data_IF_318257748393
#
_entry.id   IF_318257748393
#
_cell.length_a   1.000
_cell.length_b   1.000
_cell.length_c   1.000
_cell.angle_alpha   90.00
_cell.angle_beta   90.00
_cell.angle_gamma   90.00
#
_symmetry.space_group_name_H-M   'P 1'
#
loop_
_entity.id
_entity.type
_entity.pdbx_description
1 polymer ?
#
# COMPACT_ATOMS: atom_id res chain seq x y z
N UNK A 1 -10.14 3.52 -18.54
CA UNK A 1 -9.75 4.63 -19.63
C UNK A 1 -10.27 3.70 -20.86
N UNK A 2 -10.41 2.22 -21.56
CA UNK A 2 -11.13 1.82 -22.38
C UNK A 2 -12.31 2.24 -22.55
N UNK A 3 -13.05 2.10 -21.50
CA UNK A 3 -15.16 2.26 -22.12
C UNK A 3 -14.94 3.73 -22.29
N UNK A 4 -14.18 4.55 -21.96
CA UNK A 4 -14.38 5.54 -21.97
C UNK A 4 -13.67 6.26 -23.07
N UNK A 5 -12.82 5.95 -23.75
CA UNK A 5 -11.44 6.50 -24.13
C UNK A 5 -10.84 7.75 -23.94
N UNK A 6 -10.96 7.71 -22.66
CA UNK A 6 -10.19 8.89 -21.80
C UNK A 6 -9.27 8.57 -20.88
N UNK A 7 -7.89 9.18 -20.61
CA UNK A 7 -7.27 9.03 -19.55
C UNK A 7 -7.58 9.55 -17.97
N UNK A 8 -7.34 9.10 -16.97
CA UNK A 8 -7.81 9.02 -15.77
C UNK A 8 -6.13 9.04 -14.92
N UNK A 9 -6.25 10.27 -14.11
CA UNK A 9 -5.11 10.63 -13.03
C UNK A 9 -5.67 10.56 -11.92
N UNK A 10 -4.94 9.91 -11.23
CA UNK A 10 -4.82 9.75 -9.80
C UNK A 10 -4.53 11.21 -9.00
N UNK A 11 -5.46 11.31 -7.53
CA UNK A 11 -5.10 12.24 -6.50
C UNK A 11 -4.46 11.35 -5.35
N UNK A 12 -3.60 11.85 -4.69
CA UNK A 12 -3.52 11.73 -3.33
C UNK A 12 -3.27 12.88 -2.48
N UNK A 13 -4.16 12.41 -0.99
CA UNK A 13 -4.72 13.37 -0.42
C UNK A 13 -4.98 13.09 0.95
N UNK A 14 -5.33 13.31 2.29
CA UNK A 14 -5.56 12.62 3.04
C UNK A 14 -7.14 13.34 4.12
N UNK A 15 -7.78 12.30 4.75
CA UNK A 15 -8.74 12.44 5.27
C UNK A 15 -9.00 13.87 5.98
N UNK A 16 -7.85 14.33 6.32
CA UNK A 16 -7.42 16.02 7.19
C UNK A 16 -7.74 16.92 6.49
N UNK A 17 -8.51 17.20 5.30
CA UNK A 17 -8.43 17.99 4.07
C UNK A 17 -7.61 18.44 3.39
N UNK A 18 -6.50 17.37 3.44
CA UNK A 18 -5.00 17.59 2.39
C UNK A 18 -5.09 17.71 1.02
N UNK A 19 -4.73 18.06 0.38
CA UNK A 19 -4.58 17.47 -1.04
C UNK A 19 -2.95 17.48 -1.22
N UNK A 20 -2.07 16.09 -1.23
CA UNK A 20 -0.84 16.21 -1.06
C UNK A 20 -0.16 16.17 -2.27
N UNK A 21 -0.64 15.77 -3.45
CA UNK A 21 0.06 15.26 -4.64
C UNK A 21 -1.13 14.61 -6.08
N UNK A 22 -0.54 15.50 -7.10
CA UNK A 22 -1.25 14.75 -8.26
C UNK A 22 -0.36 13.85 -9.61
N UNK A 23 -1.16 13.25 -9.71
CA UNK A 23 -0.53 12.86 -11.15
C UNK A 23 -0.59 13.55 -12.42
N UNK A 24 0.20 13.54 -12.98
CA UNK A 24 0.22 14.76 -14.31
C UNK A 24 0.27 13.18 -15.24
N UNK A 25 0.58 13.92 -17.24
CA UNK A 25 0.39 12.94 -17.84
C UNK A 25 1.44 12.28 -17.97
N UNK A 26 3.10 11.53 -17.43
CA UNK A 26 3.58 11.08 -17.14
C UNK A 26 3.19 10.13 -16.09
N UNK A 27 2.32 10.26 -15.80
CA UNK A 27 1.79 9.33 -14.69
C UNK A 27 2.97 9.46 -13.67
N UNK A 28 3.16 10.22 -12.60
CA UNK A 28 4.17 11.23 -11.30
C UNK A 28 3.17 12.22 -10.81
N UNK A 29 3.52 11.58 -9.56
CA UNK A 29 2.91 12.19 -8.11
C UNK A 29 3.97 13.75 -8.35
N UNK A 30 3.22 14.88 -8.68
CA UNK A 30 3.84 16.22 -8.00
C UNK A 30 3.15 16.46 -6.78
N UNK A 31 3.76 16.62 -5.87
CA UNK A 31 4.05 17.51 -4.97
C UNK A 31 3.29 18.51 -4.40
N UNK A 32 1.99 19.09 -4.49
CA UNK A 32 1.56 20.38 -4.10
C UNK A 32 2.10 21.05 -3.32
N UNK A 33 3.95 21.60 -3.37
CA UNK A 33 4.56 22.44 -2.60
C UNK A 33 4.22 23.75 -2.28
N UNK A 34 3.35 24.48 -3.12
CA UNK A 34 2.62 25.55 -2.64
C UNK A 34 1.82 25.77 -1.37
N UNK A 35 0.89 24.69 -0.95
CA UNK A 35 0.22 23.81 -0.11
C UNK A 35 0.47 23.14 1.19
N UNK A 36 1.35 21.76 0.91
CA UNK A 36 2.11 21.09 1.60
C UNK A 36 4.06 20.65 1.88
N UNK A 37 4.48 20.53 2.64
CA UNK A 37 5.67 19.71 2.71
C UNK A 37 6.00 18.53 3.11
N UNK A 38 5.90 18.02 2.16
CA UNK A 38 6.25 16.45 2.32
C UNK A 38 7.43 15.55 2.75
N UNK A 39 7.61 15.19 3.52
CA UNK A 39 8.93 14.07 3.98
C UNK A 39 8.81 13.21 3.91
N UNK A 40 9.30 12.17 3.49
CA UNK A 40 9.61 10.41 3.19
C UNK A 40 10.75 10.33 4.63
N UNK A 41 10.20 9.74 5.91
CA UNK A 41 11.11 9.91 6.84
C UNK A 41 11.05 8.23 7.50
N UNK A 42 12.41 7.53 8.10
CA UNK A 42 12.74 6.24 8.70
C UNK A 42 11.90 6.60 10.38
N UNK A 43 12.10 5.57 10.79
CA UNK A 43 11.61 5.03 12.21
C UNK A 43 12.28 6.20 13.16
N UNK A 44 13.65 6.54 13.08
CA UNK A 44 13.80 7.61 13.46
C UNK A 44 13.62 9.16 13.65
N UNK A 45 12.99 9.20 12.55
CA UNK A 45 12.31 10.53 12.06
C UNK A 45 13.37 11.29 11.01
N UNK A 46 14.38 10.22 10.65
CA UNK A 46 15.21 10.77 9.59
C UNK A 46 15.05 10.58 8.03
N UNK A 47 14.81 11.58 6.75
CA UNK A 47 14.76 11.49 5.92
C UNK A 47 15.74 10.28 5.38
N UNK A 48 14.71 9.45 4.55
CA UNK A 48 15.69 8.24 4.00
C UNK A 48 16.12 8.74 2.51
N UNK A 49 17.19 7.62 2.22
CA UNK A 49 17.52 8.24 0.97
C UNK A 49 16.68 8.07 0.05
N UNK A 50 17.04 8.73 -1.24
CA UNK A 50 17.00 8.78 -2.63
C UNK A 50 16.24 6.96 -3.19
N UNK A 51 15.08 6.71 -3.58
CA UNK A 51 14.56 5.39 -4.18
C UNK A 51 14.42 4.41 -2.56
N UNK A 52 14.50 4.79 -1.84
CA UNK A 52 14.00 4.14 -0.31
C UNK A 52 12.62 4.49 0.13
N UNK A 53 12.32 3.36 0.77
CA UNK A 53 10.93 2.87 1.26
C UNK A 53 10.85 4.56 2.49
N UNK A 54 10.11 4.82 2.89
CA UNK A 54 9.75 5.65 4.46
C UNK A 54 8.45 6.27 4.54
N UNK A 55 7.98 6.53 6.13
CA UNK A 55 6.86 7.10 6.19
C UNK A 55 6.70 8.33 5.47
N UNK A 56 5.74 8.63 5.22
CA UNK A 56 4.47 9.93 4.79
C UNK A 56 4.78 11.10 6.03
N UNK A 57 5.09 12.12 5.74
CA UNK A 57 4.77 13.11 6.99
C UNK A 57 4.99 14.34 6.45
N UNK A 58 3.88 15.02 6.75
CA UNK A 58 3.27 16.67 6.06
C UNK A 58 3.14 17.54 7.02
N UNK A 59 3.48 18.60 6.65
CA UNK A 59 3.37 19.97 7.43
C UNK A 59 2.63 20.68 5.84
N UNK A 60 1.23 21.23 7.07
CA UNK A 60 0.32 21.92 6.35
C UNK A 60 0.89 23.43 5.95
N UNK A 61 0.64 24.06 4.85
CA UNK A 61 1.15 25.50 4.52
C UNK A 61 -0.02 26.39 4.73
N UNK A 62 -1.30 26.35 4.59
CA UNK A 62 -2.15 26.90 4.32
C UNK A 62 -3.43 27.19 5.18
N UNK A 63 -3.67 25.56 6.09
CA UNK A 63 -4.56 25.50 7.17
C UNK A 63 -4.17 25.74 8.19
N UNK A 64 -4.39 27.29 9.03
CA UNK A 64 -3.84 27.82 10.06
C UNK A 64 -4.87 27.25 10.89
N UNK A 65 -6.35 27.15 10.90
CA UNK A 65 -6.96 26.39 11.82
C UNK A 65 -7.08 25.39 12.53
N UNK A 66 -6.22 24.75 11.82
CA UNK A 66 -5.80 23.10 12.14
C UNK A 66 -4.45 22.93 11.71
N UNK A 67 -3.19 23.68 12.07
CA UNK A 67 -2.22 23.60 11.39
C UNK A 67 -1.24 22.23 11.89
N UNK A 68 -1.35 21.44 10.87
CA UNK A 68 -0.78 20.10 11.25
C UNK A 68 0.99 20.00 10.56
N UNK A 69 1.74 20.07 11.88
CA UNK A 69 3.24 20.07 11.42
C UNK A 69 4.01 18.99 11.94
N UNK A 70 4.76 18.38 10.44
CA UNK A 70 5.37 17.23 10.50
C UNK A 70 4.67 15.84 11.39
N UNK A 71 2.99 16.16 10.56
CA UNK A 71 1.94 14.96 10.94
C UNK A 71 2.12 13.63 10.16
N UNK A 72 2.48 12.29 10.77
CA UNK A 72 2.36 11.17 10.32
C UNK A 72 1.27 10.60 10.23
N UNK A 73 0.96 10.52 8.59
CA UNK A 73 -0.44 9.94 7.99
C UNK A 73 -0.91 8.84 8.08
N UNK A 74 0.23 8.07 8.50
CA UNK A 74 0.50 6.84 8.17
C UNK A 74 0.68 5.98 6.89
N UNK A 75 1.01 6.63 6.00
CA UNK A 75 0.92 6.06 4.59
C UNK A 75 2.72 5.83 4.28
N UNK A 76 3.09 5.00 3.31
CA UNK A 76 3.84 4.40 3.34
C UNK A 76 4.35 4.69 1.62
N UNK A 77 5.62 5.87 1.50
CA UNK A 77 6.08 6.33 -0.20
C UNK A 77 7.61 5.59 -0.26
N UNK A 78 7.58 5.82 -1.86
CA UNK A 78 9.33 5.67 -1.91
C UNK A 78 9.57 7.65 -2.23
N UNK A 79 10.91 7.85 -1.44
CA UNK A 79 11.21 8.46 -2.05
C UNK A 79 12.01 9.09 -3.64
N UNK A 80 11.38 10.20 -4.18
CA UNK A 80 11.75 10.42 -5.32
C UNK A 80 13.28 10.63 -5.24
N UNK A 81 14.28 10.06 -6.14
CA UNK A 81 15.58 10.24 -6.28
C UNK A 81 16.31 11.33 -6.89
N UNK A 82 15.48 12.60 -7.33
CA UNK A 82 15.70 14.32 -7.66
C UNK A 82 14.92 14.81 -7.35
N UNK A 83 15.10 15.96 -7.38
CA UNK A 83 14.05 17.37 -8.20
C UNK A 83 14.52 17.13 -9.77
N UNK A 84 13.36 16.67 -10.09
CA UNK A 84 13.52 16.65 -11.61
C UNK A 84 12.25 17.18 -12.65
N UNK A 85 12.84 17.67 -13.35
CA UNK A 85 12.27 18.10 -14.55
C UNK A 85 11.36 16.81 -15.16
N UNK A 86 9.92 16.74 -14.91
CA UNK A 86 9.43 15.86 -15.34
C UNK A 86 8.92 16.32 -16.83
N UNK A 87 9.01 15.51 -17.83
CA UNK A 87 8.28 15.63 -19.28
C UNK A 87 7.13 16.33 -19.20
N UNK A 88 6.13 16.41 -17.95
CA UNK A 88 4.99 17.22 -18.22
C UNK A 88 5.08 18.83 -18.22
N UNK A 89 6.56 19.47 -18.04
CA UNK A 89 7.46 20.65 -17.62
C UNK A 89 7.19 21.30 -16.35
N UNK A 90 5.98 20.31 -15.26
CA UNK A 90 6.26 20.77 -13.94
C UNK A 90 7.36 20.41 -13.34
N UNK A 91 7.76 21.87 -12.39
CA UNK A 91 8.98 21.35 -11.39
C UNK A 91 8.84 21.50 -9.90
N UNK A 92 7.66 20.51 -9.89
CA UNK A 92 7.54 20.36 -8.40
C UNK A 92 7.82 19.16 -7.93
N UNK A 93 8.28 19.02 -6.36
CA UNK A 93 8.96 18.09 -6.16
C UNK A 93 8.11 17.12 -6.57
N UNK A 94 8.67 15.49 -6.48
CA UNK A 94 7.97 14.17 -6.93
C UNK A 94 7.61 13.19 -5.87
N UNK A 95 6.74 12.18 -5.92
CA UNK A 95 6.80 11.42 -5.15
C UNK A 95 6.83 10.12 -5.80
N UNK A 96 7.88 9.33 -5.89
CA UNK A 96 8.13 8.54 -6.83
C UNK A 96 7.19 7.21 -6.90
N UNK A 97 6.15 6.94 -5.52
CA UNK A 97 5.93 5.67 -5.66
C UNK A 97 4.93 5.94 -4.42
N UNK A 98 3.80 5.80 -4.17
CA UNK A 98 3.03 5.76 -3.01
C UNK A 98 2.58 3.97 -2.89
N UNK A 99 2.65 3.31 -1.88
CA UNK A 99 2.81 2.19 -1.43
C UNK A 99 1.85 1.76 -0.79
N UNK A 100 0.80 2.99 -0.08
CA UNK A 100 -0.45 2.43 1.06
C UNK A 100 -0.16 2.51 2.09
N UNK A 101 -1.44 2.16 3.07
CA UNK A 101 -1.02 2.32 4.38
C UNK A 101 -0.34 1.78 5.03
N UNK A 102 1.02 2.36 5.67
CA UNK A 102 1.67 1.61 7.20
C UNK A 102 0.95 0.26 7.56
N UNK A 103 0.53 0.11 7.87
CA UNK A 103 -0.84 -0.82 8.39
C UNK A 103 -1.55 -1.78 7.83
N UNK A 104 -1.43 -1.66 6.18
CA UNK A 104 -1.75 -2.76 5.64
C UNK A 104 -0.91 -3.16 4.46
N UNK A 105 0.43 -3.38 5.23
CA UNK A 105 1.32 -4.11 4.32
C UNK A 105 2.32 -5.11 5.62
N UNK A 106 2.44 -6.38 5.21
CA UNK A 106 3.80 -7.37 5.60
C UNK A 106 4.81 -7.45 5.45
N UNK A 107 5.81 -7.84 6.13
CA UNK A 107 7.31 -8.22 5.73
C UNK A 107 7.75 -9.93 5.84
N UNK A 108 8.10 -10.08 4.31
CA UNK A 108 8.86 -11.52 4.55
C UNK A 108 10.00 -11.62 5.37
N UNK A 109 10.79 -12.27 5.46
CA UNK A 109 12.05 -13.29 6.06
C UNK A 109 13.10 -12.14 5.40
N UNK A 110 12.71 -11.69 4.05
CA UNK A 110 14.07 -11.24 3.44
C UNK A 110 13.58 -9.89 3.35
N UNK A 111 12.92 -8.96 4.55
CA UNK A 111 12.50 -7.94 4.39
C UNK A 111 11.71 -7.01 3.36
N UNK A 112 11.01 -8.18 1.95
CA UNK A 112 10.11 -7.45 1.09
C UNK A 112 9.25 -7.10 1.84
N UNK A 113 8.33 -6.14 1.17
CA UNK A 113 7.06 -5.57 1.56
C UNK A 113 6.06 -6.13 0.34
N UNK A 114 5.14 -6.96 1.23
CA UNK A 114 3.71 -7.05 0.53
C UNK A 114 3.06 -6.43 0.69
N UNK A 115 1.88 -5.67 0.27
CA UNK A 115 0.73 -4.78 0.68
C UNK A 115 -0.55 -5.49 -0.05
N UNK A 116 -1.33 -4.90 0.24
CA UNK A 116 -3.06 -5.60 -0.31
C UNK A 116 -3.00 -5.82 -1.26
N UNK A 117 -2.66 -4.76 -2.39
CA UNK A 117 -2.89 -5.39 -3.79
C UNK A 117 -1.77 -6.25 -3.76
N UNK A 118 -0.99 -6.68 -3.42
CA UNK A 118 -0.07 -8.39 -3.75
C UNK A 118 -1.04 -8.75 -3.81
N UNK A 119 -1.68 -9.48 -2.83
CA UNK A 119 -2.69 -10.22 -2.44
C UNK A 119 -4.08 -10.78 -3.30
N UNK A 120 -4.93 -8.77 -3.42
CA UNK A 120 -6.02 -8.94 -4.06
C UNK A 120 -6.13 -9.58 -5.43
N UNK A 121 -4.75 -8.82 -6.19
CA UNK A 121 -4.12 -8.79 -7.60
C UNK A 121 -3.70 -10.58 -7.94
N UNK A 122 -3.99 -11.33 -6.95
CA UNK A 122 -3.29 -12.96 -6.93
C UNK A 122 -5.33 -13.95 -6.40
N UNK A 123 -5.99 -13.26 -5.80
CA UNK A 123 -6.89 -13.90 -4.90
C UNK A 123 -7.85 -13.26 -6.20
N UNK A 124 -8.27 -12.49 -6.96
CA UNK A 124 -9.35 -12.25 -8.07
C UNK A 124 -9.17 -13.11 -8.84
N UNK A 125 -8.15 -13.84 -9.17
CA UNK A 125 -7.82 -15.00 -10.28
C UNK A 125 -8.66 -16.43 -9.50
N UNK A 126 -8.72 -16.20 -8.38
CA UNK A 126 -9.64 -17.75 -7.83
C UNK A 126 -11.14 -17.42 -6.73
N UNK A 127 -11.83 -17.37 -7.89
CA UNK A 127 -13.02 -17.44 -7.54
C UNK A 127 -13.85 -18.11 -6.40
N UNK A 128 -12.89 -19.36 -6.06
CA UNK A 128 -13.09 -20.57 -5.34
C UNK A 128 -13.17 -20.27 -3.93
N UNK A 129 -12.03 -18.89 -3.89
CA UNK A 129 -12.23 -18.25 -2.15
C UNK A 129 -13.14 -17.30 -2.58
N UNK A 130 -14.28 -17.06 -1.72
CA UNK A 130 -15.17 -16.36 -1.45
C UNK A 130 -14.52 -15.09 -0.47
N UNK A 131 -13.89 -15.41 0.35
CA UNK A 131 -13.05 -14.24 0.79
C UNK A 131 -11.70 -14.72 1.59
N UNK A 132 -10.87 -13.78 2.09
CA UNK A 132 -9.55 -13.86 2.55
C UNK A 132 -9.05 -12.79 3.66
N UNK A 133 -8.24 -13.02 4.24
CA UNK A 133 -8.02 -12.26 5.38
C UNK A 133 -6.20 -12.79 5.27
N UNK A 134 -5.24 -11.75 5.83
CA UNK A 134 -3.56 -12.36 5.54
C UNK A 134 -3.49 -11.68 6.80
N UNK A 135 -2.80 -12.87 7.83
CA UNK A 135 -2.40 -12.20 9.26
C UNK A 135 -0.35 -12.37 8.86
N UNK A 136 -0.50 -11.42 10.36
CA UNK A 136 1.42 -11.69 10.19
C UNK A 136 1.20 -11.27 12.54
N UNK A 137 1.91 -12.31 12.44
CA UNK A 137 1.71 -11.78 14.61
C UNK A 137 3.31 -11.49 14.69
N UNK A 138 4.26 -12.00 14.04
CA UNK A 138 5.84 -10.96 13.92
C UNK A 138 6.10 -10.71 12.76
N UNK A 139 6.93 -9.65 13.10
CA UNK A 139 7.61 -8.97 11.62
C UNK A 139 8.53 -9.87 10.94
N UNK A 140 8.35 -10.34 9.50
CA UNK A 140 9.08 -11.77 8.94
C UNK A 140 8.63 -12.48 9.17
N UNK A 141 8.38 -12.87 10.35
CA UNK A 141 6.90 -13.89 10.50
C UNK A 141 6.66 -15.12 9.00
N UNK A 142 5.84 -15.94 10.23
CA UNK A 142 5.03 -16.82 9.17
C UNK A 142 3.70 -16.27 8.62
N UNK A 143 3.21 -15.84 7.37
CA UNK A 143 2.21 -15.47 7.24
C UNK A 143 1.17 -16.71 7.08
N UNK A 144 0.05 -16.15 7.65
CA UNK A 144 -1.21 -16.91 8.03
C UNK A 144 -2.26 -16.48 6.94
N UNK A 145 -2.90 -17.49 6.18
CA UNK A 145 -4.24 -17.02 5.18
C UNK A 145 -4.78 -17.48 5.52
N UNK A 146 -6.50 -16.61 5.71
CA UNK A 146 -7.05 -17.11 6.55
C UNK A 146 -8.45 -16.83 5.31
N UNK A 147 -9.70 -18.03 4.74
CA UNK A 147 -10.32 -18.57 4.00
C UNK A 147 -11.65 -18.99 4.36
N UNK A 148 -12.32 -18.44 3.73
CA UNK A 148 -13.54 -18.65 3.35
C UNK A 148 -14.31 -19.74 2.22
N UNK A 149 -14.61 -20.76 2.41
CA UNK A 149 -14.41 -21.63 0.97
C UNK A 149 -15.38 -20.58 -0.18
N UNK A 150 -15.57 -21.05 -1.63
CA UNK A 150 -16.75 -20.79 -2.31
C UNK A 150 -16.98 -21.41 -3.23
N UNK A 151 -17.92 -21.16 -4.27
CA UNK A 151 -18.22 -22.52 -4.77
C UNK A 151 -17.38 -23.11 -5.84
N UNK A 152 -16.95 -24.80 -5.65
CA UNK A 152 -16.23 -25.41 -6.68
C UNK A 152 -14.51 -25.31 -5.88
N UNK A 153 -14.72 -24.86 -4.31
CA UNK A 153 -13.50 -25.21 -4.11
C UNK A 153 -12.88 -26.64 -4.06
N UNK A 154 -11.73 -26.65 -4.16
CA UNK A 154 -10.56 -27.83 -3.83
C UNK A 154 -9.74 -27.70 -3.53
N UNK A 155 -8.76 -28.43 -2.64
CA UNK A 155 -7.58 -28.39 -1.73
C UNK A 155 -6.32 -27.84 -2.91
N UNK A 156 -6.40 -28.37 -3.91
CA UNK A 156 -5.32 -27.89 -5.12
C UNK A 156 -5.43 -26.63 -5.48
N UNK A 157 -6.19 -25.81 -4.86
CA UNK A 157 -6.36 -24.37 -5.11
C UNK A 157 -5.52 -23.78 -4.47
N UNK A 158 -5.15 -24.31 -2.90
CA UNK A 158 -4.29 -23.36 -2.21
C UNK A 158 -2.98 -23.77 -2.28
N UNK A 159 -2.39 -25.01 -3.19
CA UNK A 159 -1.14 -24.82 -3.37
C UNK A 159 -0.87 -24.28 -5.12
N UNK A 160 -1.85 -23.89 -5.57
CA UNK A 160 -1.72 -22.89 -6.55
C UNK A 160 -1.59 -21.59 -6.66
N UNK A 161 -2.62 -21.07 -5.38
CA UNK A 161 -2.45 -20.09 -4.94
C UNK A 161 -0.81 -19.62 -3.99
N UNK A 162 -0.55 -20.45 -3.12
CA UNK A 162 0.87 -20.55 -2.97
C UNK A 162 1.92 -20.14 -3.23
N UNK A 163 1.99 -21.27 -4.69
CA UNK A 163 2.90 -20.68 -5.99
C UNK A 163 2.65 -19.36 -6.80
N UNK A 164 1.78 -19.35 -7.03
CA UNK A 164 1.53 -17.83 -7.33
C UNK A 164 1.94 -16.63 -6.40
N UNK A 165 1.90 -16.68 -5.19
CA UNK A 165 2.40 -16.05 -4.29
C UNK A 165 4.08 -16.08 -4.04
N UNK A 166 4.64 -17.54 -4.41
CA UNK A 166 5.68 -17.13 -4.20
C UNK A 166 6.40 -16.97 -5.55
N UNK A 167 6.10 -16.92 -6.83
CA UNK A 167 6.56 -16.60 -8.42
C UNK A 167 6.27 -15.05 -7.95
N UNK A 168 5.38 -14.37 -7.21
CA UNK A 168 5.48 -13.10 -7.65
C UNK A 168 5.93 -12.12 -6.31
N UNK A 169 6.23 -13.17 -5.38
CA UNK A 169 7.16 -12.29 -4.18
C UNK A 169 8.77 -12.62 -4.13
N UNK A 170 8.84 -13.46 -5.60
CA UNK A 170 10.15 -14.11 -5.75
C UNK A 170 11.08 -14.53 -5.04
N UNK A 171 10.24 -15.53 -3.64
CA UNK A 171 10.56 -15.56 -2.26
C UNK A 171 9.52 -16.96 -2.22
N UNK A 172 10.45 -17.72 -1.28
CA UNK A 172 9.81 -18.64 -0.66
C UNK A 172 10.10 -18.25 1.29
N UNK A 173 8.64 -18.29 1.76
CA UNK A 173 8.78 -17.73 3.06
C UNK A 173 7.71 -19.07 4.21
N UNK A 174 7.38 -19.09 5.08
CA UNK A 174 6.22 -20.03 6.03
C UNK A 174 4.89 -19.26 5.78
N UNK A 175 4.27 -20.06 5.17
CA UNK A 175 2.80 -19.73 4.55
C UNK A 175 2.17 -20.95 4.99
N UNK A 176 0.88 -20.34 5.88
CA UNK A 176 -0.23 -21.09 6.17
C UNK A 176 -1.41 -21.05 6.23
N UNK A 177 -2.36 -22.10 5.55
CA UNK A 177 -3.84 -21.42 5.23
C UNK A 177 -4.93 -22.26 6.35
N UNK A 178 -5.50 -21.38 6.26
CA UNK A 178 -6.55 -21.56 7.53
C UNK A 178 -7.94 -21.09 7.24
N UNK A 179 -8.89 -22.36 7.11
CA UNK A 179 -10.11 -22.22 6.98
C UNK A 179 -10.57 -21.73 8.02
N UNK A 180 -11.88 -21.47 7.60
CA UNK A 180 -12.59 -19.97 8.59
C UNK A 180 -14.07 -19.86 8.48
N UNK A 181 -14.85 -19.52 9.35
CA UNK A 181 -16.56 -19.82 8.80
C UNK A 181 -16.75 -18.28 8.47
N UNK A 182 -15.65 -17.17 9.34
CA UNK A 182 -16.35 -15.68 9.27
C UNK A 182 -14.88 -15.15 9.48
N UNK A 183 -14.67 -14.68 8.85
CA UNK A 183 -13.87 -13.06 8.67
C UNK A 183 -14.50 -11.60 9.14
N UNK A 184 -14.39 -11.36 9.80
CA UNK A 184 -15.41 -10.37 10.55
C UNK A 184 -14.33 -8.87 10.31
N UNK A 185 -15.16 -7.79 9.61
CA UNK A 185 -14.88 -6.37 9.03
C UNK A 185 -13.76 -5.74 10.41
N UNK A 186 -13.40 -4.71 9.96
CA UNK A 186 -12.90 -3.52 11.11
C UNK A 186 -14.17 -3.36 11.95
N UNK A 187 -13.44 -2.46 12.97
CA UNK A 187 -14.73 -2.08 13.88
C UNK A 187 -15.20 -0.47 13.24
N UNK A 188 -14.91 -0.28 11.79
CA UNK A 188 -15.09 0.50 11.07
C UNK A 188 -15.80 -0.08 9.83
N UNK A 189 -16.76 -1.06 10.07
CA UNK A 189 -17.49 -1.77 8.71
C UNK A 189 -16.53 -2.23 7.39
N UNK A 190 -14.91 -1.74 7.50
CA UNK A 190 -14.32 -1.86 6.60
C UNK A 190 -13.74 -3.12 6.15
N UNK A 191 -13.89 -4.10 4.67
CA UNK A 191 -12.93 -5.12 4.91
C UNK A 191 -11.55 -5.01 5.28
N UNK A 192 -10.67 -5.59 6.05
CA UNK A 192 -9.50 -5.83 6.82
C UNK A 192 -9.13 -7.04 6.10
N UNK A 193 -8.13 -6.83 4.98
CA UNK A 193 -7.26 -7.64 4.09
C UNK A 193 -6.35 -8.38 4.88
N UNK A 194 -5.44 -7.46 5.52
CA UNK A 194 -4.14 -7.42 6.24
C UNK A 194 -4.28 -7.15 7.57
N UNK A 195 -4.14 -7.71 8.18
CA UNK A 195 -3.88 -8.16 9.79
C UNK A 195 -2.60 -7.97 10.45
N UNK A 196 -1.95 -7.02 11.30
CA UNK A 196 -0.94 -7.64 11.67
C UNK A 196 -0.95 -6.94 13.11
N UNK A 197 -0.11 -7.94 14.01
CA UNK A 197 -0.01 -7.93 15.09
C UNK A 197 1.60 -7.33 15.93
N UNK A 198 2.38 -6.69 15.65
CA UNK A 198 3.64 -5.95 15.85
C UNK A 198 3.47 -4.63 15.54
#
# INVERSE_FOLDING_TARGET
>A
ENKFNTEVFDTYGAAEGLMIAGECSEHRYHILAPHVHVEILDENGQTVPDGTLGQVVVTSLDNYLMPLIRYKIGDLAIKSSKINSCKCGRNLPIINKIIGRDTDVLHTPKHKILVVHFFTGIFEHFPEIKQFQVKQIKKGGEIQIRYIEGINFSKNILEKIKNKIYERAKEDFPLHFSNVNEIKPSPSGKPQIIVRAY
#
